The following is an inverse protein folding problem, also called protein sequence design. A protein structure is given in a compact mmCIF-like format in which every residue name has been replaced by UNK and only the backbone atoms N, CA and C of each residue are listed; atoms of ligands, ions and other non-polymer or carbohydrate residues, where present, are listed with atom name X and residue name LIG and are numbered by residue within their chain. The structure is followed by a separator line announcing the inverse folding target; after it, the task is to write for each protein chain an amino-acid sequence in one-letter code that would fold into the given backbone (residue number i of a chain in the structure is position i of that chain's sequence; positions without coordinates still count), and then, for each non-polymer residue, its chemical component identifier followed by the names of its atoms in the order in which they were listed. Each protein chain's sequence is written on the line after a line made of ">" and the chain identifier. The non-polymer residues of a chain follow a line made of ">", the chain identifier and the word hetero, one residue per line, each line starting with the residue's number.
data_IF_092069903008
#
_entry.id   IF_092069903008
#
_cell.length_a   1.000
_cell.length_b   1.000
_cell.length_c   1.000
_cell.angle_alpha   90.00
_cell.angle_beta   90.00
_cell.angle_gamma   90.00
#
_symmetry.space_group_name_H-M   'P 1'
#
loop_
_entity.id
_entity.type
_entity.pdbx_description
1 polymer ?
#
# COMPACT_ATOMS: atom_id res chain seq x y z
N UNK A 1 15.89 -14.28 4.91
CA UNK A 1 16.05 -13.08 5.47
C UNK A 1 14.36 -12.55 4.23
N UNK A 2 13.59 -11.95 4.69
CA UNK A 2 12.30 -11.55 3.78
C UNK A 2 12.59 -9.70 4.39
N UNK A 3 12.41 -8.50 3.23
CA UNK A 3 12.28 -7.49 3.34
C UNK A 3 10.70 -6.62 3.24
N UNK A 4 10.00 -8.27 4.01
CA UNK A 4 8.75 -7.31 3.93
C UNK A 4 8.15 -8.54 5.28
N UNK A 5 6.98 -7.95 5.58
CA UNK A 5 6.25 -8.52 6.49
C UNK A 5 5.16 -9.68 6.11
N UNK A 6 5.04 -9.63 4.54
CA UNK A 6 4.55 -10.39 4.19
C UNK A 6 5.39 -11.31 3.33
N UNK A 7 5.71 -13.00 3.46
CA UNK A 7 6.27 -13.65 3.00
C UNK A 7 5.45 -14.28 1.50
N UNK A 8 6.22 -13.96 0.42
CA UNK A 8 6.11 -14.10 -0.85
C UNK A 8 6.16 -15.43 -1.73
N UNK A 9 5.74 -16.45 -1.54
CA UNK A 9 6.09 -17.87 -2.50
C UNK A 9 5.67 -17.88 -3.82
N UNK A 10 6.26 -18.47 -4.56
CA UNK A 10 5.80 -19.15 -5.84
C UNK A 10 5.96 -20.39 -5.90
N UNK A 11 5.00 -21.11 -6.13
CA UNK A 11 4.61 -22.46 -6.48
C UNK A 11 4.88 -23.38 -7.03
N UNK A 12 5.49 -24.39 -7.01
CA UNK A 12 6.44 -25.18 -8.06
C UNK A 12 5.34 -25.49 -9.55
N UNK A 13 3.75 -25.37 -9.19
CA UNK A 13 2.66 -24.81 -10.03
C UNK A 13 2.45 -23.82 -10.72
N UNK A 14 3.35 -22.57 -10.46
CA UNK A 14 3.46 -21.46 -10.79
C UNK A 14 2.64 -20.44 -10.42
N UNK A 15 1.69 -21.52 -9.44
CA UNK A 15 0.66 -19.60 -8.69
C UNK A 15 1.53 -19.14 -7.42
N UNK A 16 0.80 -18.15 -6.90
CA UNK A 16 1.05 -17.68 -5.77
C UNK A 16 0.93 -17.60 -4.35
N UNK A 17 1.44 -17.71 -3.05
CA UNK A 17 1.09 -18.34 -2.02
C UNK A 17 1.61 -16.56 -1.02
N UNK A 18 0.75 -16.87 0.09
CA UNK A 18 1.47 -15.70 0.53
C UNK A 18 1.31 -15.83 2.31
N UNK A 19 2.34 -15.69 3.37
CA UNK A 19 2.37 -15.78 4.65
C UNK A 19 1.97 -14.67 5.18
N UNK A 20 1.12 -13.89 5.96
CA UNK A 20 0.94 -13.13 6.95
C UNK A 20 1.21 -13.28 8.48
N UNK A 21 1.93 -13.99 8.96
CA UNK A 21 2.06 -14.42 9.95
C UNK A 21 2.95 -13.64 10.99
N UNK A 22 3.76 -12.94 10.06
CA UNK A 22 4.92 -11.67 10.52
C UNK A 22 3.56 -10.11 10.56
N UNK A 23 3.47 -9.90 9.94
CA UNK A 23 2.36 -8.63 9.83
C UNK A 23 0.91 -8.73 10.36
N UNK A 24 0.76 -10.53 10.81
CA UNK A 24 -0.63 -10.53 12.00
C UNK A 24 -0.09 -9.97 12.97
N UNK A 25 1.31 -10.50 13.84
CA UNK A 25 1.96 -10.35 14.85
C UNK A 25 2.34 -9.10 15.38
N UNK A 26 2.61 -8.25 14.14
CA UNK A 26 3.43 -6.62 14.26
C UNK A 26 1.89 -5.93 14.43
N UNK A 27 0.77 -6.27 13.69
CA UNK A 27 -0.59 -5.54 13.47
C UNK A 27 -1.39 -5.70 15.09
N UNK A 28 -1.51 -7.33 15.89
CA UNK A 28 -2.17 -7.20 16.86
C UNK A 28 -1.36 -6.35 18.05
N UNK A 29 -0.20 -6.48 17.87
CA UNK A 29 1.13 -5.88 18.81
C UNK A 29 0.71 -4.20 18.93
N UNK A 30 0.48 -3.87 17.89
CA UNK A 30 0.19 -2.62 17.76
C UNK A 30 -1.06 -2.07 18.39
N UNK A 31 -2.21 -3.27 18.12
CA UNK A 31 -3.31 -2.84 18.85
C UNK A 31 -3.60 -2.91 20.17
N UNK A 32 -2.93 -4.09 20.42
CA UNK A 32 -2.11 -4.09 22.04
C UNK A 32 -1.43 -2.83 23.32
N UNK A 33 -1.07 -1.94 22.31
CA UNK A 33 -0.32 -0.70 22.68
C UNK A 33 -1.17 0.13 22.43
N UNK A 34 -2.40 0.38 21.73
CA UNK A 34 -3.71 1.21 21.37
C UNK A 34 -3.17 2.19 20.35
N UNK A 35 -3.01 1.47 19.41
CA UNK A 35 -2.58 1.74 17.79
C UNK A 35 -3.50 1.29 16.92
N UNK A 36 -4.50 1.50 16.82
CA UNK A 36 -5.87 0.46 16.73
C UNK A 36 -6.89 1.08 15.15
N UNK A 37 -6.59 2.35 15.26
CA UNK A 37 -7.58 3.46 14.26
C UNK A 37 -6.71 3.19 12.44
N UNK A 38 -5.62 2.81 11.98
CA UNK A 38 -5.46 2.59 10.65
C UNK A 38 -3.93 1.62 10.78
N UNK A 39 -4.06 1.03 9.44
CA UNK A 39 -2.73 0.26 9.21
C UNK A 39 -2.46 0.71 8.12
N UNK A 40 -0.83 1.17 8.05
CA UNK A 40 -0.42 1.95 6.84
C UNK A 40 0.14 0.80 5.85
N UNK A 41 0.29 -0.06 4.89
CA UNK A 41 0.95 -0.41 4.18
C UNK A 41 1.64 -0.21 3.08
N UNK A 42 2.71 0.16 3.66
CA UNK A 42 4.15 0.66 2.58
C UNK A 42 4.93 -0.52 2.42
N UNK A 43 5.34 -0.67 0.63
CA UNK A 43 4.36 0.24 0.05
C UNK A 43 4.61 -0.82 -1.41
N UNK A 44 3.66 -0.38 -2.58
CA UNK A 44 3.83 -1.00 -3.64
C UNK A 44 4.38 -0.62 -4.87
N UNK A 45 5.07 0.56 -4.07
CA UNK A 45 6.66 1.70 -5.41
C UNK A 45 7.69 1.78 -4.02
N UNK A 46 8.24 0.88 -3.81
CA UNK A 46 9.82 1.26 -3.35
C UNK A 46 10.15 1.89 -4.40
N UNK A 47 11.52 2.20 -3.60
CA UNK A 47 13.24 3.16 -4.46
C UNK A 47 13.38 2.36 -5.73
N UNK A 48 13.67 1.03 -5.01
CA UNK A 48 14.12 -0.28 -6.10
C UNK A 48 12.89 -0.84 -5.93
N UNK A 49 12.76 -0.68 -7.36
CA UNK A 49 11.59 -1.37 -7.94
C UNK A 49 11.83 -3.20 -8.27
N UNK A 50 12.25 -3.51 -7.09
CA UNK A 50 12.54 -5.24 -6.84
C UNK A 50 11.89 -6.14 -5.32
N UNK A 51 11.11 -6.71 -6.13
CA UNK A 51 10.53 -7.73 -4.89
C UNK A 51 10.73 -9.41 -4.61
N UNK A 52 11.25 -9.40 -3.64
CA UNK A 52 11.41 -10.70 -2.93
C UNK A 52 10.68 -11.84 -2.61
N UNK A 53 10.71 -13.01 -3.63
CA UNK A 53 10.05 -13.95 -3.17
C UNK A 53 10.66 -15.52 -3.15
N UNK A 54 10.06 -16.70 -2.54
CA UNK A 54 10.78 -18.16 -2.59
C UNK A 54 9.91 -18.34 -3.20
N UNK A 55 10.99 -19.05 -4.51
CA UNK A 55 10.46 -19.82 -5.27
C UNK A 55 10.44 -21.57 -4.93
N UNK A 56 9.58 -22.34 -5.10
CA UNK A 56 9.56 -23.63 -4.58
C UNK A 56 10.44 -24.46 -6.02
N UNK A 57 9.96 -24.04 -6.99
CA UNK A 57 10.54 -25.15 -8.07
C UNK A 57 12.02 -24.62 -7.89
N UNK A 58 12.59 -24.09 -7.79
CA UNK A 58 14.34 -23.67 -7.70
C UNK A 58 15.00 -23.73 -5.89
N UNK A 59 13.99 -23.61 -5.05
CA UNK A 59 14.06 -23.51 -4.13
C UNK A 59 15.03 -22.97 -3.34
N UNK A 60 14.66 -22.00 -3.53
CA UNK A 60 15.82 -20.42 -3.41
C UNK A 60 14.88 -19.20 -3.22
N UNK A 61 15.58 -17.74 -2.62
CA UNK A 61 15.21 -16.88 -2.95
C UNK A 61 15.55 -16.69 -4.35
N UNK A 62 14.31 -15.35 -4.81
CA UNK A 62 14.50 -14.58 -6.16
C UNK A 62 14.40 -13.40 -5.86
N UNK A 63 14.32 -12.47 -7.25
CA UNK A 63 13.79 -11.40 -7.40
C UNK A 63 13.22 -10.89 -8.44
N UNK A 64 12.04 -10.58 -8.35
CA UNK A 64 11.33 -9.85 -9.92
C UNK A 64 11.30 -8.52 -9.60
N UNK A 65 11.92 -7.77 -10.83
CA UNK A 65 12.11 -6.58 -11.34
C UNK A 65 11.20 -5.91 -12.20
N UNK A 66 9.85 -5.47 -11.63
CA UNK A 66 9.38 -4.37 -12.69
C UNK A 66 8.45 -3.65 -11.93
N UNK A 67 8.31 -2.68 -12.65
CA UNK A 67 7.01 -0.93 -13.07
C UNK A 67 5.48 -1.09 -12.63
N UNK A 68 5.27 -0.03 -12.26
CA UNK A 68 3.90 -0.31 -12.45
C UNK A 68 3.82 0.38 -13.91
N UNK A 69 2.82 -0.47 -14.81
CA UNK A 69 2.26 -0.53 -15.87
C UNK A 69 2.68 -1.41 -17.15
N UNK A 70 3.74 -2.16 -16.11
CA UNK A 70 4.66 -3.89 -16.90
C UNK A 70 3.53 -4.84 -16.14
N UNK A 71 3.21 -5.83 -17.25
CA UNK A 71 2.47 -7.04 -17.33
C UNK A 71 2.67 -7.66 -15.95
N UNK A 72 4.16 -8.26 -15.21
CA UNK A 72 4.68 -8.64 -14.78
C UNK A 72 3.99 -8.17 -13.09
N UNK A 73 4.04 -6.80 -13.08
CA UNK A 73 4.05 -6.01 -12.10
C UNK A 73 2.35 -5.95 -11.54
N UNK A 74 1.62 -5.90 -12.71
CA UNK A 74 0.12 -6.07 -12.61
C UNK A 74 -0.29 -8.28 -12.18
N UNK A 75 0.41 -8.60 -12.64
CA UNK A 75 0.02 -10.07 -11.97
C UNK A 75 0.58 -10.17 -10.39
N UNK A 76 1.75 -10.42 -10.60
CA UNK A 76 1.96 -10.29 -8.88
C UNK A 76 1.01 -9.12 -7.90
N UNK A 77 0.88 -8.68 -8.23
CA UNK A 77 0.31 -7.08 -7.14
C UNK A 77 -0.88 -7.53 -7.30
N UNK A 78 -1.49 -7.70 -8.48
CA UNK A 78 -3.52 -7.81 -8.27
C UNK A 78 -3.14 -9.55 -7.48
N UNK A 79 -2.44 -10.59 -7.79
CA UNK A 79 -2.57 -11.86 -6.75
C UNK A 79 -2.20 -11.48 -5.13
N UNK A 80 -1.34 -10.79 -5.37
CA UNK A 80 -1.17 -10.46 -3.33
C UNK A 80 -2.13 -9.72 -2.91
N UNK A 81 -2.50 -8.50 -3.42
CA UNK A 81 -3.61 -7.79 -3.20
C UNK A 81 -5.12 -8.17 -2.99
N UNK A 82 -5.47 -9.38 -3.98
CA UNK A 82 -6.32 -10.18 -3.90
C UNK A 82 -6.78 -10.54 -2.98
N UNK A 83 -5.59 -11.76 -2.66
CA UNK A 83 -5.05 -12.44 -1.11
C UNK A 83 -5.28 -11.85 -0.18
N UNK A 84 -4.61 -10.49 0.14
CA UNK A 84 -4.17 -9.80 1.25
C UNK A 84 -5.86 -8.56 1.62
N UNK A 85 -6.54 -8.55 0.41
CA UNK A 85 -8.17 -8.29 0.58
C UNK A 85 -8.65 -9.46 1.29
N UNK A 86 -9.23 -10.49 1.00
CA UNK A 86 -9.19 -11.41 1.76
C UNK A 86 -9.21 -11.66 3.34
N UNK A 87 -7.65 -11.71 3.27
CA UNK A 87 -7.38 -11.72 4.94
C UNK A 87 -7.61 -10.92 5.58
N UNK A 88 -7.15 -9.65 5.08
CA UNK A 88 -8.12 -8.64 5.93
C UNK A 88 -9.77 -8.28 6.51
N UNK A 89 -10.41 -8.84 5.09
CA UNK A 89 -11.51 -9.29 5.70
C UNK A 89 -11.94 -10.12 6.85
N UNK A 90 -11.19 -11.23 6.67
CA UNK A 90 -11.13 -12.12 7.47
C UNK A 90 -11.28 -12.07 9.31
N UNK A 91 -9.61 -11.23 8.96
CA UNK A 91 -9.45 -10.83 10.35
C UNK A 91 -10.44 -9.46 10.83
N UNK A 92 -11.20 -8.83 10.01
CA UNK A 92 -11.93 -7.67 10.63
C UNK A 92 -10.61 -6.53 10.38
N UNK A 93 -9.75 -6.32 9.76
CA UNK A 93 -8.77 -5.34 9.55
C UNK A 93 -8.90 -4.46 8.17
N UNK A 94 -9.75 -4.68 7.64
CA UNK A 94 -10.46 -4.26 5.96
C UNK A 94 -10.55 -2.66 6.56
N UNK A 95 -11.36 -2.39 6.71
CA UNK A 95 -12.25 -0.98 7.40
C UNK A 95 -11.07 0.26 7.83
N UNK A 96 -9.99 -0.35 8.66
CA UNK A 96 -8.95 0.52 9.02
C UNK A 96 -7.92 0.11 8.12
N UNK A 97 -7.72 -0.44 7.50
CA UNK A 97 -6.41 -0.77 6.38
C UNK A 97 -6.61 -0.11 5.35
N UNK A 98 -4.97 0.96 4.58
CA UNK A 98 -4.94 1.54 3.52
C UNK A 98 -3.70 1.02 2.77
N UNK A 99 -3.74 0.67 1.66
CA UNK A 99 -2.55 0.23 1.08
C UNK A 99 -1.67 2.58 0.70
N UNK A 100 -0.35 2.14 1.31
CA UNK A 100 -0.13 3.53 1.08
C UNK A 100 1.14 3.67 0.16
N UNK A 101 1.72 4.74 -0.28
CA UNK A 101 2.88 4.88 -0.99
C UNK A 101 3.44 6.43 -0.87
N UNK A 102 3.97 6.32 -0.96
CA UNK A 102 5.01 7.71 -1.24
C UNK A 102 5.03 8.46 -2.54
N UNK A 103 5.40 10.26 -2.19
CA UNK A 103 5.28 10.60 -3.49
C UNK A 103 5.87 9.86 -4.88
N UNK A 104 5.63 9.44 -5.92
CA UNK A 104 5.92 9.11 -6.87
C UNK A 104 5.59 9.63 -8.04
N UNK A 105 6.42 10.06 -9.34
CA UNK A 105 5.90 10.46 -10.73
C UNK A 105 4.48 10.10 -10.62
N UNK A 106 3.73 11.12 -11.00
CA UNK A 106 2.32 10.83 -11.67
C UNK A 106 1.88 9.80 -12.08
N UNK A 107 2.40 9.22 -13.04
CA UNK A 107 2.04 8.41 -14.09
C UNK A 107 2.26 7.15 -13.38
N UNK A 108 3.30 6.66 -12.56
CA UNK A 108 3.34 5.86 -11.41
C UNK A 108 2.18 5.82 -10.94
N UNK A 109 2.30 6.80 -9.62
CA UNK A 109 0.92 6.64 -8.81
C UNK A 109 -0.34 6.45 -9.85
N UNK A 110 -0.98 6.71 -10.68
CA UNK A 110 -1.75 6.40 -11.52
C UNK A 110 -1.70 4.97 -11.99
N UNK A 111 -0.84 4.77 -12.61
CA UNK A 111 -0.76 3.15 -13.12
C UNK A 111 -1.01 1.87 -11.48
N UNK A 112 -0.41 2.47 -10.41
CA UNK A 112 -0.40 2.34 -9.19
C UNK A 112 -2.04 1.63 -8.53
N UNK A 113 -2.08 3.05 -8.67
CA UNK A 113 -4.17 3.42 -8.67
C UNK A 113 -5.04 2.04 -9.36
N UNK A 114 -4.52 2.01 -10.50
CA UNK A 114 -5.46 1.16 -11.58
C UNK A 114 -5.17 -0.50 -11.11
N UNK A 115 -4.11 -0.69 -10.46
CA UNK A 115 -3.63 -2.26 -10.04
C UNK A 115 -4.00 -1.98 -8.55
N UNK A 116 -4.24 -1.60 -7.49
CA UNK A 116 -5.20 -1.81 -6.40
C UNK A 116 -6.36 -1.96 -6.71
N UNK A 117 -7.13 -1.01 -7.71
CA UNK A 117 -8.78 -1.30 -8.09
C UNK A 117 -8.85 -1.93 -9.10
N UNK A 118 -8.12 -2.94 -9.01
CA UNK A 118 -8.00 -4.06 -10.20
C UNK A 118 -8.31 -5.13 -8.73
N UNK A 119 -7.83 -5.20 -8.06
CA UNK A 119 -7.52 -6.35 -7.50
C UNK A 119 -8.77 -6.25 -6.40
N UNK A 120 -8.97 -5.11 -5.45
CA UNK A 120 -10.29 -4.51 -4.77
C UNK A 120 -10.44 -3.57 -5.05
N UNK A 121 -12.03 -2.81 -5.66
CA UNK A 121 -12.45 -1.43 -5.82
C UNK A 121 -12.36 -1.13 -4.35
N UNK A 122 -12.57 -2.20 -3.15
CA UNK A 122 -13.08 -0.87 -1.55
C UNK A 122 -12.11 -0.81 -0.93
N UNK A 123 -10.24 -0.67 -1.31
CA UNK A 123 -9.14 -0.60 -0.80
C UNK A 123 -9.15 0.42 -0.65
N UNK A 124 -8.75 1.29 0.38
CA UNK A 124 -8.81 2.72 1.37
C UNK A 124 -7.05 2.43 0.58
N UNK A 125 -6.95 3.88 0.19
CA UNK A 125 -5.45 4.58 -0.17
C UNK A 125 -4.95 5.04 0.93
N UNK A 126 -3.99 5.80 1.03
CA UNK A 126 -3.00 6.89 1.45
C UNK A 126 -1.77 7.13 0.74
N UNK A 127 -1.48 8.19 0.61
CA UNK A 127 -0.60 9.07 -0.07
C UNK A 127 0.16 9.72 1.00
N UNK A 128 1.94 9.83 1.09
CA UNK A 128 2.29 11.32 2.03
C UNK A 128 3.06 11.42 0.72
N UNK A 129 2.91 12.92 0.69
CA UNK A 129 3.47 13.99 0.15
C UNK A 129 2.95 15.09 -0.22
N UNK A 130 3.00 15.81 -1.49
CA UNK A 130 2.33 16.68 -1.83
C UNK A 130 1.18 17.24 -2.36
N UNK A 131 0.49 17.73 -2.62
CA UNK A 131 -1.36 18.00 -2.85
C UNK A 131 -0.80 17.39 -4.44
N UNK A 132 -1.55 17.03 -4.63
CA UNK A 132 -1.78 16.60 -6.35
C UNK A 132 -3.40 16.36 -6.75
N UNK A 133 -4.26 17.37 -7.17
CA UNK A 133 -5.78 16.97 -7.62
C UNK A 133 -5.95 16.15 -8.32
N UNK A 134 -5.02 15.57 -9.42
CA UNK A 134 -5.33 14.91 -10.64
C UNK A 134 -5.82 13.35 -9.82
N UNK A 135 -5.11 13.08 -8.38
CA UNK A 135 -5.17 11.61 -7.66
C UNK A 135 -5.68 11.81 -6.30
N UNK A 136 -6.52 13.38 -6.02
CA UNK A 136 -7.07 13.34 -4.60
C UNK A 136 -8.02 12.48 -4.43
N UNK A 137 -9.05 12.46 -5.45
CA UNK A 137 -10.40 11.89 -5.27
C UNK A 137 -9.85 10.78 -4.62
N UNK A 138 -8.77 9.63 -5.43
CA UNK A 138 -8.88 8.18 -5.04
C UNK A 138 -8.45 7.97 -3.64
N UNK A 139 -7.66 8.65 -2.75
CA UNK A 139 -6.75 8.59 -1.62
C UNK A 139 -8.05 8.97 -0.62
N UNK A 140 -8.10 8.10 0.27
CA UNK A 140 -8.79 7.93 1.50
C UNK A 140 -8.19 8.79 2.60
N UNK A 141 -6.77 8.78 2.87
CA UNK A 141 -5.97 9.82 3.58
C UNK A 141 -4.75 10.38 3.03
N UNK A 142 -4.81 11.66 3.22
CA UNK A 142 -3.72 12.30 2.87
C UNK A 142 -2.86 12.87 3.09
N UNK A 143 -1.81 12.76 3.60
CA UNK A 143 -0.75 13.22 4.49
C UNK A 143 -0.22 14.08 3.39
N UNK A 144 0.15 14.80 4.28
CA UNK A 144 0.48 16.40 3.45
C UNK A 144 1.66 17.04 4.37
N UNK A 145 2.59 17.47 3.22
CA UNK A 145 3.99 18.10 3.88
C UNK A 145 3.63 19.43 5.02
N UNK A 146 3.77 19.56 6.38
CA UNK A 146 3.46 20.78 6.49
C UNK A 146 4.41 21.92 5.85
N UNK A 147 3.56 22.84 5.52
CA UNK A 147 4.14 24.10 5.18
C UNK A 147 3.78 24.47 3.27
N UNK A 148 3.32 22.94 3.26
CA UNK A 148 2.78 23.32 1.81
C UNK A 148 1.35 23.57 1.24
N UNK A 149 1.17 24.29 0.33
CA UNK A 149 0.10 24.56 -0.37
C UNK A 149 -1.19 23.65 -0.47
N UNK A 150 -2.58 23.63 0.73
CA UNK A 150 -2.93 22.90 0.22
C UNK A 150 -4.53 23.71 0.74
N UNK A 151 -5.20 23.20 -0.80
CA UNK A 151 -6.55 24.21 -0.72
C UNK A 151 -7.37 23.84 0.72
N UNK A 152 -7.91 25.07 1.19
CA UNK A 152 -9.33 24.88 2.42
C UNK A 152 -10.21 24.18 1.68
N UNK A 153 -11.01 24.35 0.80
CA UNK A 153 -12.28 24.05 0.42
C UNK A 153 -12.00 22.50 -0.18
N UNK A 154 -10.52 22.06 -0.36
CA UNK A 154 -10.88 20.61 -0.65
C UNK A 154 -10.46 19.31 0.65
N UNK A 155 -9.93 20.52 1.96
CA UNK A 155 -9.93 19.95 3.04
C UNK A 155 -11.25 19.70 4.06
N UNK A 156 -11.99 20.66 3.33
CA UNK A 156 -13.73 20.40 3.96
C UNK A 156 -13.94 19.73 3.47
N UNK A 157 -14.19 19.67 1.79
CA UNK A 157 -14.93 18.84 0.99
C UNK A 157 -14.77 17.25 1.95
N UNK A 158 -13.00 17.07 2.19
CA UNK A 158 -12.43 16.00 2.19
C UNK A 158 -13.19 15.53 3.59
N UNK A 159 -13.20 16.07 4.44
CA UNK A 159 -13.88 16.11 6.00
C UNK A 159 -15.68 15.92 5.95
N UNK A 160 -16.41 16.41 4.96
CA UNK A 160 -17.42 16.06 5.24
C UNK A 160 -17.59 14.81 4.34
N UNK A 161 -16.55 14.12 3.32
CA UNK A 161 -16.80 13.00 2.83
C UNK A 161 -16.43 11.85 3.82
N UNK A 162 -15.92 11.85 4.62
CA UNK A 162 -15.51 11.18 5.77
C UNK A 162 -13.84 10.57 5.39
N UNK A 163 -13.31 11.36 4.30
CA UNK A 163 -11.80 11.17 3.95
C UNK A 163 -10.95 11.93 5.47
N UNK A 164 -9.73 11.48 5.53
CA UNK A 164 -9.01 11.58 6.23
C UNK A 164 -7.58 12.77 5.69
N UNK A 165 -7.11 14.05 6.29
CA UNK A 165 -6.39 14.86 6.03
C UNK A 165 -5.22 14.51 6.91
N UNK A 166 -4.08 14.16 6.94
CA UNK A 166 -2.89 14.48 7.79
C UNK A 166 -2.00 14.75 7.88
N UNK A 167 -0.91 14.99 8.47
CA UNK A 167 0.34 16.19 8.05
C UNK A 167 1.38 15.22 8.74
N UNK A 168 2.41 15.77 7.93
CA UNK A 168 3.68 15.39 8.91
C UNK A 168 4.85 16.26 8.71
N UNK A 169 5.86 15.95 9.00
CA UNK A 169 7.13 16.75 8.75
C UNK A 169 8.50 16.14 8.20
N UNK A 170 8.95 17.04 7.19
CA UNK A 170 10.23 16.63 6.15
C UNK A 170 11.36 16.86 6.51
N UNK A 171 12.20 16.27 6.81
CA UNK A 171 13.57 16.65 6.13
C UNK A 171 14.10 17.25 5.98
N UNK A 172 13.73 18.59 5.41
CA UNK A 172 13.57 20.02 4.51
C UNK A 172 13.36 21.16 4.76
N UNK A 173 12.20 20.79 6.55
CA UNK A 173 11.58 21.75 6.92
C UNK A 173 12.42 21.85 8.60
N UNK A 174 13.56 21.29 8.75
CA UNK A 174 14.31 21.40 9.96
C UNK A 174 14.81 22.62 10.19
#
# INVERSE_FOLDING_TARGET
>A
YFDTMVTWMKRADGTWAFDYTVFDRWVEFMMSVGIDKQINCYSMVPWELSFQYFDQATNSLQFVKTAPGEPAYEEIWVAMLASFSKHLKEKGWFDICTIAMDERPMDVMQKTLKVIRKADPDFKVSLAGNYHAEIEPDLYDYCIVIGQNYPEDVRLRRKAENKRTTYYTCCTEA
#
